data_IF_344902988237
#
_entry.id   IF_344902988237
#
_cell.length_a   1.000
_cell.length_b   1.000
_cell.length_c   1.000
_cell.angle_alpha   90.00
_cell.angle_beta   90.00
_cell.angle_gamma   90.00
#
_symmetry.space_group_name_H-M   'P 1'
#
loop_
_entity.id
_entity.type
_entity.pdbx_description
1 polymer ?
#
# COMPACT_ATOMS: atom_id res chain seq x y z
N UNK A 1 -5.08 -10.29 18.72
CA UNK A 1 -4.09 -9.61 18.51
C UNK A 1 -3.27 -10.17 18.48
N UNK A 2 -2.49 -9.61 17.24
CA UNK A 2 -1.08 -10.05 16.54
C UNK A 2 -0.05 -9.98 17.90
N UNK A 3 0.83 -11.10 17.86
CA UNK A 3 1.78 -11.77 18.77
C UNK A 3 2.98 -10.30 18.64
N UNK A 4 3.45 -9.75 19.85
CA UNK A 4 4.24 -8.56 19.23
C UNK A 4 5.46 -9.03 18.72
N UNK A 5 6.05 -10.19 18.56
CA UNK A 5 6.97 -10.37 17.87
C UNK A 5 6.71 -10.86 16.74
N UNK A 6 5.41 -11.16 15.97
CA UNK A 6 4.93 -11.32 14.60
C UNK A 6 4.73 -9.73 13.99
N UNK A 7 4.51 -8.80 14.81
CA UNK A 7 4.32 -7.66 14.53
C UNK A 7 5.93 -6.91 14.10
N UNK A 8 6.96 -6.78 14.80
CA UNK A 8 7.62 -6.75 14.77
C UNK A 8 8.31 -7.52 13.23
N UNK A 9 8.40 -8.21 13.23
CA UNK A 9 9.00 -9.51 11.98
C UNK A 9 8.19 -8.84 11.32
N UNK A 10 6.68 -8.39 10.52
CA UNK A 10 5.61 -7.99 9.55
C UNK A 10 6.48 -6.50 9.35
N UNK A 11 7.01 -5.85 10.20
CA UNK A 11 7.54 -4.63 10.43
C UNK A 11 8.66 -4.11 9.66
N UNK A 12 9.21 -5.09 10.19
CA UNK A 12 10.97 -5.29 9.12
C UNK A 12 10.48 -6.00 7.95
N UNK A 13 9.95 -6.83 7.30
CA UNK A 13 9.58 -7.09 5.88
C UNK A 13 9.01 -5.97 4.86
N UNK A 14 8.18 -5.42 5.68
CA UNK A 14 7.35 -4.23 4.83
C UNK A 14 7.97 -3.25 4.70
N UNK A 15 9.07 -2.25 6.00
CA UNK A 15 9.92 -1.21 5.90
C UNK A 15 10.88 -1.07 5.08
N UNK A 16 12.11 -2.80 5.15
CA UNK A 16 13.20 -3.32 4.49
C UNK A 16 12.63 -4.08 2.87
N UNK A 17 11.10 -3.96 2.46
CA UNK A 17 10.72 -4.76 1.31
C UNK A 17 11.54 -6.25 0.80
N UNK A 18 11.58 -6.67 2.17
CA UNK A 18 12.39 -8.33 1.85
C UNK A 18 11.26 -9.00 0.97
N UNK A 19 12.28 -9.70 0.00
CA UNK A 19 11.36 -10.83 -0.68
C UNK A 19 11.28 -12.01 -0.49
N UNK A 20 12.51 -12.36 0.37
CA UNK A 20 13.01 -13.63 1.33
C UNK A 20 11.76 -13.45 1.86
N UNK A 21 11.70 -12.86 2.91
CA UNK A 21 10.66 -12.82 4.11
C UNK A 21 9.35 -12.85 3.68
N UNK A 22 8.86 -11.80 2.77
CA UNK A 22 7.61 -12.34 2.27
C UNK A 22 6.78 -13.61 1.16
N UNK A 23 8.31 -14.19 0.62
CA UNK A 23 7.88 -15.75 0.25
C UNK A 23 7.40 -16.44 1.55
N UNK A 24 8.41 -16.37 2.59
CA UNK A 24 7.93 -17.41 3.73
C UNK A 24 7.07 -17.30 4.25
N UNK A 25 6.32 -15.85 4.51
CA UNK A 25 5.10 -15.50 5.04
C UNK A 25 4.10 -15.93 4.44
N UNK A 26 4.11 -16.04 2.83
CA UNK A 26 3.51 -16.60 1.81
C UNK A 26 2.86 -17.91 2.21
N UNK A 27 3.96 -18.42 2.05
CA UNK A 27 4.04 -20.01 2.39
C UNK A 27 3.63 -20.43 3.56
N UNK A 28 3.49 -19.92 4.95
CA UNK A 28 3.12 -19.90 6.33
C UNK A 28 1.63 -19.43 6.19
N UNK A 29 1.04 -18.14 5.38
CA UNK A 29 -0.08 -18.50 5.97
C UNK A 29 -1.13 -19.47 4.63
N UNK A 30 -0.53 -19.51 3.71
CA UNK A 30 -0.76 -20.87 3.21
C UNK A 30 -0.59 -22.13 3.82
N UNK A 31 0.01 -22.46 4.41
CA UNK A 31 0.34 -23.42 5.54
C UNK A 31 -1.12 -23.56 6.27
N UNK A 32 -1.06 -22.11 6.84
CA UNK A 32 -2.36 -22.17 7.93
C UNK A 32 -3.89 -21.77 7.06
N UNK A 33 -3.65 -21.62 6.10
CA UNK A 33 -4.99 -21.37 5.08
C UNK A 33 -5.56 -22.54 4.72
N UNK A 34 -5.06 -23.92 4.24
CA UNK A 34 -5.28 -25.44 4.27
C UNK A 34 -5.10 -25.89 5.36
N UNK A 35 -5.32 -25.78 6.90
CA UNK A 35 -6.18 -26.40 7.95
C UNK A 35 -4.09 -26.81 8.40
N UNK A 36 -3.19 -26.65 8.11
CA UNK A 36 -1.84 -27.07 8.67
C UNK A 36 -0.90 -27.71 7.66
N UNK A 37 -1.41 -27.51 6.70
CA UNK A 37 -0.55 -28.72 5.83
C UNK A 37 0.72 -27.86 5.41
N UNK A 38 1.66 -28.59 4.45
CA UNK A 38 2.54 -28.12 4.44
C UNK A 38 2.53 -26.68 3.08
N UNK A 39 3.32 -25.57 3.59
CA UNK A 39 2.87 -24.19 3.01
C UNK A 39 3.11 -24.48 1.51
N UNK A 40 2.29 -23.95 0.50
CA UNK A 40 2.57 -23.62 -0.88
C UNK A 40 2.33 -22.46 -1.31
N UNK A 41 3.06 -21.71 -2.37
CA UNK A 41 2.79 -20.61 -3.28
C UNK A 41 1.72 -20.69 -3.55
N UNK A 42 1.56 -21.69 -4.46
CA UNK A 42 -0.43 -21.81 -4.82
C UNK A 42 -1.23 -21.47 -3.81
N UNK A 43 -1.40 -22.24 -2.10
CA UNK A 43 -2.18 -21.96 -1.50
C UNK A 43 -2.16 -20.79 -0.38
N UNK A 44 -1.10 -20.00 -0.58
CA UNK A 44 -0.66 -18.81 0.01
C UNK A 44 -1.29 -17.66 -0.83
N UNK A 45 -1.23 -17.89 -2.78
CA UNK A 45 -2.21 -16.72 -3.40
C UNK A 45 -3.44 -17.13 -3.50
N UNK A 46 -3.97 -18.29 -3.03
CA UNK A 46 -5.66 -18.42 -2.74
C UNK A 46 -5.78 -17.60 -1.59
N UNK A 47 -4.93 -17.88 -0.27
CA UNK A 47 -5.62 -17.12 1.08
C UNK A 47 -5.27 -15.67 0.30
N UNK A 48 -4.41 -14.97 -0.06
CA UNK A 48 -4.34 -13.33 -0.78
C UNK A 48 -5.80 -13.35 -1.62
N UNK A 49 -6.13 -13.83 -2.82
CA UNK A 49 -7.51 -13.98 -3.14
C UNK A 49 -8.47 -13.75 -2.48
N UNK A 50 -8.84 -14.75 -1.22
CA UNK A 50 -9.64 -14.27 -0.63
C UNK A 50 -9.77 -13.40 0.29
N UNK A 51 -8.84 -12.58 0.71
CA UNK A 51 -8.38 -11.33 1.30
C UNK A 51 -9.12 -10.14 0.36
N UNK A 52 -8.54 -10.72 -0.72
CA UNK A 52 -9.04 -9.16 -1.70
C UNK A 52 -10.19 -9.13 -1.92
N UNK A 53 -10.64 -10.67 -2.15
CA UNK A 53 -12.23 -11.00 -2.36
C UNK A 53 -13.23 -9.83 -1.25
N UNK A 54 -12.69 -10.37 0.47
CA UNK A 54 -13.30 -9.74 1.71
C UNK A 54 -13.11 -8.16 1.07
N UNK A 55 -12.49 -7.52 0.28
CA UNK A 55 -12.06 -6.30 0.36
C UNK A 55 -12.58 -5.27 -0.89
N UNK A 56 -13.43 -6.27 -1.50
CA UNK A 56 -14.27 -6.27 -2.87
C UNK A 56 -13.44 -5.72 -3.92
N UNK A 57 -12.30 -6.59 -4.28
CA UNK A 57 -11.63 -6.93 -5.48
C UNK A 57 -11.92 -7.47 -6.28
N UNK A 58 -12.43 -7.33 -7.77
CA UNK A 58 -12.94 -8.08 -8.51
C UNK A 58 -11.80 -9.43 -8.75
N UNK A 59 -12.26 -10.36 -9.35
CA UNK A 59 -11.29 -11.74 -9.75
C UNK A 59 -10.50 -11.39 -10.72
N UNK A 60 -10.24 -10.49 -11.53
CA UNK A 60 -9.62 -10.17 -12.99
C UNK A 60 -8.53 -8.94 -12.38
N UNK A 61 -8.52 -8.27 -11.32
CA UNK A 61 -8.11 -7.22 -11.02
C UNK A 61 -6.95 -7.91 -10.09
N UNK A 62 -6.81 -8.80 -9.87
CA UNK A 62 -5.42 -9.62 -9.36
C UNK A 62 -5.34 -11.19 -9.95
N UNK A 63 -3.78 -10.81 -10.41
CA UNK A 63 -3.14 -11.97 -10.59
C UNK A 63 -1.89 -12.04 -10.19
N UNK A 64 -1.49 -12.97 -8.99
CA UNK A 64 -0.08 -13.06 -8.67
C UNK A 64 0.63 -14.18 -8.92
N UNK A 65 2.20 -14.34 -9.12
CA UNK A 65 3.01 -15.48 -9.36
C UNK A 65 4.20 -15.66 -8.22
N UNK A 66 3.97 -14.41 -7.15
CA UNK A 66 4.43 -14.87 -6.21
C UNK A 66 4.24 -13.66 -5.24
N UNK A 67 4.81 -13.49 -3.61
CA UNK A 67 4.67 -12.66 -2.93
C UNK A 67 5.09 -11.08 -2.81
N UNK A 68 6.29 -11.59 -3.32
CA UNK A 68 7.67 -10.57 -3.28
C UNK A 68 7.48 -8.99 -4.08
N UNK A 69 6.47 -9.39 -5.34
CA UNK A 69 6.41 -8.56 -6.73
C UNK A 69 7.62 -8.77 -7.46
N UNK A 70 8.81 -9.44 -7.40
CA UNK A 70 9.81 -9.80 -8.47
C UNK A 70 9.36 -10.41 -9.90
N UNK A 71 8.45 -11.24 -9.97
CA UNK A 71 7.36 -11.53 -10.71
C UNK A 71 7.10 -10.42 -11.47
N UNK A 72 7.66 -10.10 -12.71
CA UNK A 72 6.55 -9.25 -13.94
C UNK A 72 5.44 -9.74 -14.46
N UNK A 73 5.01 -10.67 -14.19
CA UNK A 73 3.78 -11.28 -14.54
C UNK A 73 2.65 -11.01 -13.49
N UNK A 74 3.21 -10.13 -12.50
CA UNK A 74 2.01 -9.91 -11.49
C UNK A 74 1.03 -8.84 -11.89
N UNK A 75 0.17 -8.80 -11.24
CA UNK A 75 -0.71 -7.57 -12.08
C UNK A 75 -1.99 -7.52 -10.74
N UNK A 76 -2.12 -6.01 -10.35
CA UNK A 76 -3.10 -5.26 -9.65
C UNK A 76 -3.47 -3.91 -10.02
N UNK A 77 -4.99 -3.68 -10.05
CA UNK A 77 -5.23 -2.52 -10.10
C UNK A 77 -4.72 -1.47 -8.97
N UNK A 78 -4.59 -0.17 -9.31
CA UNK A 78 -4.42 0.59 -7.89
C UNK A 78 -5.83 0.89 -7.60
N UNK A 79 -6.73 0.36 -8.20
CA UNK A 79 -8.63 0.87 -7.70
C UNK A 79 -8.28 -0.58 -6.95
N UNK A 80 -8.02 -1.89 -6.56
CA UNK A 80 -7.89 -2.94 -6.21
C UNK A 80 -6.90 -2.95 -4.96
N UNK A 81 -5.82 -2.49 -4.82
CA UNK A 81 -5.24 -1.42 -3.83
C UNK A 81 -6.10 -1.14 -2.90
N UNK A 82 -6.50 0.53 -3.69
CA UNK A 82 -6.92 1.54 -2.49
C UNK A 82 -8.19 0.43 -1.57
N UNK A 83 -9.24 -0.17 -2.70
CA UNK A 83 -10.21 -0.98 -1.95
C UNK A 83 -9.35 -1.84 -0.48
N UNK A 84 -8.14 -2.52 -1.20
CA UNK A 84 -8.02 -3.12 0.46
C UNK A 84 -7.63 -2.39 1.58
N UNK A 85 -6.84 -0.88 0.85
CA UNK A 85 -6.74 0.13 1.79
C UNK A 85 -7.79 0.39 2.60
N UNK A 86 -8.88 0.53 2.15
CA UNK A 86 -9.92 0.98 2.80
C UNK A 86 -10.67 -0.11 3.64
N UNK A 87 -10.83 -1.25 3.30
CA UNK A 87 -11.04 -2.39 3.93
C UNK A 87 -9.99 -2.58 4.94
N UNK A 88 -9.36 -2.77 5.07
CA UNK A 88 -7.98 -2.95 6.03
C UNK A 88 -8.08 -1.56 7.05
N UNK A 89 -9.06 -0.18 6.80
CA UNK A 89 -8.93 0.62 7.75
C UNK A 89 -10.31 0.70 8.60
N UNK A 90 -11.37 -0.10 7.99
CA UNK A 90 -12.32 -0.12 8.68
C UNK A 90 -12.47 -1.62 9.55
N UNK A 91 -11.46 -2.11 9.55
CA UNK A 91 -10.54 -3.49 10.35
C UNK A 91 -10.14 -3.19 11.52
N UNK A 92 -10.73 -4.32 12.80
CA UNK A 92 -9.66 -4.14 13.48
C UNK A 92 -8.44 -4.40 14.00
N UNK A 93 -7.82 -3.91 12.27
CA UNK A 93 -6.02 -4.57 12.19
C UNK A 93 -5.29 -3.57 11.28
N UNK A 94 -6.17 -2.57 11.32
CA UNK A 94 -5.91 -1.27 10.70
C UNK A 94 -4.48 -0.91 11.32
N UNK A 95 -4.44 -0.49 12.50
CA UNK A 95 -3.61 0.03 13.53
C UNK A 95 -2.54 -0.75 13.45
N UNK A 96 -2.34 -1.86 13.95
CA UNK A 96 -1.13 -3.28 13.31
C UNK A 96 -0.19 -3.30 12.25
N UNK A 97 -1.57 -3.18 10.79
CA UNK A 97 -1.19 -2.81 9.77
C UNK A 97 -0.31 -1.80 9.89
N UNK A 98 -0.92 -0.40 10.13
CA UNK A 98 -0.35 0.87 9.49
C UNK A 98 1.58 1.14 9.84
N UNK A 99 1.34 0.28 11.90
CA UNK A 99 3.00 -0.12 12.30
C UNK A 99 3.77 -0.61 10.96
N UNK A 100 3.41 -1.27 10.62
CA UNK A 100 4.16 -2.13 9.23
C UNK A 100 4.90 -1.01 8.33
N UNK A 101 4.25 -0.09 7.90
CA UNK A 101 4.30 0.66 6.73
C UNK A 101 5.48 1.62 7.02
N UNK A 102 6.16 1.71 5.64
CA UNK A 102 7.54 3.01 6.15
C UNK A 102 6.46 4.34 6.22
N UNK A 103 7.13 5.26 7.00
CA UNK A 103 7.45 6.66 7.60
C UNK A 103 7.90 7.51 6.52
N UNK A 104 7.09 8.64 5.63
CA UNK A 104 8.03 9.19 4.91
C UNK A 104 8.64 10.66 5.76
N UNK A 105 10.42 10.12 5.42
CA UNK A 105 10.96 11.37 5.84
C UNK A 105 11.72 10.67 7.29
N UNK A 106 11.04 9.66 7.85
CA UNK A 106 11.42 8.86 9.00
C UNK A 106 12.32 7.47 8.53
N UNK A 107 11.69 6.70 8.21
CA UNK A 107 12.36 5.29 8.15
C UNK A 107 12.01 4.26 6.66
N UNK A 108 12.65 3.43 6.73
CA UNK A 108 12.02 1.82 5.99
C UNK A 108 13.00 3.13 4.32
N UNK A 109 11.81 2.68 3.34
CA UNK A 109 12.05 2.90 1.93
C UNK A 109 11.81 4.22 1.74
N UNK A 110 11.50 5.23 2.83
CA UNK A 110 11.30 6.37 2.52
C UNK A 110 11.62 7.29 3.38
N UNK A 111 12.89 6.85 4.16
CA UNK A 111 13.61 7.58 5.04
C UNK A 111 13.89 9.05 4.51
N UNK A 112 14.20 8.98 3.21
CA UNK A 112 14.98 10.29 2.29
C UNK A 112 14.09 10.80 1.43
N UNK A 113 12.55 10.28 1.53
CA UNK A 113 11.61 11.02 0.70
C UNK A 113 10.66 12.01 1.54
N UNK A 114 10.00 13.10 0.87
CA UNK A 114 9.34 13.90 0.97
C UNK A 114 9.75 14.88 2.54
N UNK A 115 11.00 15.00 2.82
CA UNK A 115 11.35 15.63 3.88
C UNK A 115 11.15 17.17 3.48
N UNK A 116 10.74 17.69 4.18
CA UNK A 116 10.49 19.20 4.50
C UNK A 116 9.60 19.57 3.59
N UNK A 117 8.39 19.00 3.31
CA UNK A 117 7.22 19.26 2.62
C UNK A 117 6.00 18.47 3.77
N UNK A 118 4.85 19.36 3.20
CA UNK A 118 3.66 18.94 3.84
C UNK A 118 3.10 17.32 4.36
N UNK A 119 3.83 16.80 3.50
CA UNK A 119 4.02 14.79 3.74
C UNK A 119 4.41 14.14 4.60
N UNK A 120 5.56 15.08 5.16
CA UNK A 120 6.36 14.75 5.51
C UNK A 120 5.68 13.79 7.18
N UNK A 121 6.42 12.70 7.87
CA UNK A 121 5.61 12.07 8.79
C UNK A 121 4.21 11.71 8.77
N UNK A 122 3.58 11.92 7.46
CA UNK A 122 2.34 12.13 7.31
C UNK A 122 1.71 11.04 6.36
N UNK A 123 2.55 10.71 5.65
CA UNK A 123 2.45 9.36 4.75
C UNK A 123 3.29 7.94 4.95
N UNK A 124 2.14 6.69 5.21
CA UNK A 124 2.50 5.66 5.43
C UNK A 124 2.27 4.90 4.24
N UNK A 125 3.42 4.16 4.20
CA UNK A 125 3.11 3.33 2.53
C UNK A 125 4.15 2.85 2.06
N UNK A 126 3.94 1.76 1.10
CA UNK A 126 4.54 1.12 0.95
C UNK A 126 4.83 0.69 -0.38
N UNK A 127 6.45 0.93 -1.10
CA UNK A 127 7.04 1.31 -2.08
C UNK A 127 7.44 -0.09 -2.57
N UNK A 128 7.41 -0.14 -4.48
CA UNK A 128 7.84 -0.78 -5.18
C UNK A 128 8.57 -0.43 -6.47
N UNK A 129 9.60 -1.64 -6.66
CA UNK A 129 10.63 -0.92 -8.00
C UNK A 129 10.80 -2.45 -8.76
N UNK A 130 10.85 -1.80 -10.20
CA UNK A 130 11.38 -2.82 -11.12
C UNK A 130 11.81 -2.10 -11.79
N UNK A 131 12.97 -2.69 -12.66
CA UNK A 131 13.45 -1.79 -14.36
C UNK A 131 11.75 -1.60 -15.06
N UNK A 132 11.48 0.01 -14.98
CA UNK A 132 10.61 0.37 -15.81
C UNK A 132 9.35 0.01 -15.28
N UNK A 133 8.83 0.29 -13.91
CA UNK A 133 7.84 0.18 -12.89
C UNK A 133 8.22 0.72 -11.37
N UNK A 134 7.44 1.50 -10.94
CA UNK A 134 7.74 2.05 -9.68
C UNK A 134 6.16 2.52 -8.89
N UNK A 135 6.01 2.07 -7.83
CA UNK A 135 5.24 1.97 -7.44
C UNK A 135 4.96 2.59 -5.85
N UNK A 136 3.91 3.44 -5.10
CA UNK A 136 3.75 3.62 -4.31
C UNK A 136 2.60 3.80 -3.53
N UNK A 137 2.17 2.91 -2.21
CA UNK A 137 0.60 2.73 -2.26
C UNK A 137 0.18 3.05 -0.92
N UNK A 138 -0.40 3.47 0.01
CA UNK A 138 -0.58 3.62 1.61
C UNK A 138 -1.95 4.73 1.48
N UNK A 139 -1.65 5.20 3.01
CA UNK A 139 -2.55 6.62 3.55
C UNK A 139 -1.69 7.51 3.64
N UNK A 140 -2.27 8.49 3.90
CA UNK A 140 -2.07 10.00 4.03
C UNK A 140 -2.97 10.33 5.89
N UNK A 141 -2.38 10.68 6.61
CA UNK A 141 -3.10 11.49 7.90
C UNK A 141 -3.18 12.70 7.13
N UNK A 142 -4.48 13.09 7.14
CA UNK A 142 -4.96 14.74 7.17
C UNK A 142 -4.54 15.73 8.77
N UNK A 143 -4.40 16.80 8.37
CA UNK A 143 -4.46 17.41 9.36
C UNK A 143 -5.83 18.17 10.08
N UNK A 144 -6.99 17.52 9.03
CA UNK A 144 -8.15 17.71 9.13
C UNK A 144 -8.62 16.40 9.99
N UNK A 145 -7.77 15.38 10.51
CA UNK A 145 -8.13 14.31 11.37
C UNK A 145 -8.39 13.01 10.43
N UNK A 146 -8.57 13.21 8.84
CA UNK A 146 -8.68 12.10 8.32
C UNK A 146 -7.83 11.64 7.46
N UNK A 147 -8.37 9.85 7.47
CA UNK A 147 -7.26 9.24 6.54
C UNK A 147 -7.23 8.94 4.64
N UNK A 148 -6.74 9.57 3.86
CA UNK A 148 -6.91 9.39 2.37
C UNK A 148 -5.87 8.01 2.22
N UNK A 149 -6.68 7.03 1.44
CA UNK A 149 -6.12 5.73 1.28
C UNK A 149 -5.42 6.32 -0.38
N UNK A 150 -4.49 5.82 -0.62
CA UNK A 150 -4.06 6.05 -1.94
C UNK A 150 -3.15 4.88 -2.69
N UNK A 151 -3.26 4.90 -4.54
CA UNK A 151 -2.13 3.82 -4.54
C UNK A 151 -1.72 5.04 -6.37
N UNK A 152 -0.36 4.92 -6.79
CA UNK A 152 0.27 5.60 -7.74
C UNK A 152 1.16 4.83 -7.84
N UNK A 153 1.13 4.32 -9.37
CA UNK A 153 1.19 3.04 -10.52
C UNK A 153 2.03 3.92 -11.37
N UNK A 154 3.07 3.90 -11.70
CA UNK A 154 3.96 4.10 -13.23
C UNK A 154 4.97 2.91 -13.73
N UNK A 155 4.23 2.08 -14.21
CA UNK A 155 4.78 1.15 -15.42
C UNK A 155 5.44 1.85 -16.91
N UNK A 156 6.29 0.58 -17.29
CA UNK A 156 6.93 1.01 -18.77
C UNK A 156 7.17 2.19 -19.17
N UNK A 157 7.96 2.53 -17.89
CA UNK A 157 8.53 4.41 -18.40
C UNK A 157 9.92 4.00 -18.26
N UNK A 158 10.82 4.74 -19.73
CA UNK A 158 11.96 4.56 -20.21
C UNK A 158 13.25 5.79 -19.63
N UNK A 159 12.16 6.55 -18.71
CA UNK A 159 13.26 7.88 -18.04
C UNK A 159 13.56 6.76 -16.49
N UNK A 160 14.23 8.60 -16.06
CA UNK A 160 14.89 7.40 -15.05
C UNK A 160 14.05 7.79 -13.74
N UNK A 161 14.04 6.33 -13.27
CA UNK A 161 13.92 6.44 -11.69
C UNK A 161 12.97 7.45 -10.96
N UNK A 162 14.02 8.41 -10.81
CA UNK A 162 13.88 9.65 -10.08
C UNK A 162 13.43 10.60 -10.28
N UNK A 163 12.71 10.83 -11.52
CA UNK A 163 11.81 11.53 -12.64
C UNK A 163 10.69 11.53 -12.18
N UNK A 164 10.24 9.60 -11.48
CA UNK A 164 8.72 9.15 -11.61
C UNK A 164 8.21 9.53 -9.68
N UNK A 165 9.84 9.21 -8.99
CA UNK A 165 9.41 9.64 -7.27
C UNK A 165 9.60 10.95 -7.72
N UNK A 166 9.46 12.08 -8.04
CA UNK A 166 9.74 13.49 -7.76
C UNK A 166 8.47 13.59 -8.33
N UNK A 167 7.61 12.64 -9.14
CA UNK A 167 6.20 13.13 -10.13
C UNK A 167 5.46 12.37 -8.70
N UNK A 168 5.61 11.21 -7.91
CA UNK A 168 4.91 10.90 -7.18
C UNK A 168 4.65 11.61 -5.47
N UNK A 169 6.13 12.19 -5.65
CA UNK A 169 6.32 12.85 -4.11
C UNK A 169 5.53 14.08 -4.09
N UNK A 170 5.65 15.25 -5.35
CA UNK A 170 4.72 16.04 -6.16
C UNK A 170 3.02 15.97 -5.67
N UNK A 171 2.43 14.48 -6.00
CA UNK A 171 0.90 14.20 -6.05
C UNK A 171 0.78 14.30 -4.17
N UNK A 172 1.82 13.61 -3.76
CA UNK A 172 1.66 13.01 -2.00
C UNK A 172 1.76 14.76 -1.59
N UNK A 173 2.68 15.65 -1.97
CA UNK A 173 2.51 17.05 -1.11
C UNK A 173 0.99 17.35 -1.59
N UNK A 174 0.56 17.63 -2.92
CA UNK A 174 -0.78 18.48 -3.13
C UNK A 174 -2.11 17.43 -2.57
N UNK A 175 -1.85 16.43 -2.16
CA UNK A 175 -2.84 15.88 -1.09
C UNK A 175 -2.82 15.80 0.24
N UNK A 176 -1.54 16.20 0.39
CA UNK A 176 -1.18 16.57 1.88
C UNK A 176 -1.88 18.14 2.09
N UNK A 177 -1.10 19.07 1.12
CA UNK A 177 -1.53 20.30 1.18
C UNK A 177 -3.41 20.61 1.02
N UNK A 178 -3.94 19.50 0.13
CA UNK A 178 -5.43 19.46 0.21
C UNK A 178 -5.77 18.99 1.31
N UNK A 179 -5.78 18.06 2.09
CA UNK A 179 -5.96 17.37 3.49
C UNK A 179 -5.56 18.33 4.51
N UNK A 180 -5.08 19.61 4.27
CA UNK A 180 -4.57 20.20 5.75
C UNK A 180 -5.81 21.13 5.35
N UNK A 181 -6.71 21.78 4.53
CA UNK A 181 -7.91 22.84 4.41
C UNK A 181 -8.92 21.63 5.04
N UNK A 182 -9.58 22.78 5.90
CA UNK A 182 -10.83 21.95 6.56
C UNK A 182 -12.00 21.67 4.90
N UNK A 183 -12.76 20.57 5.22
CA UNK A 183 -13.78 20.07 4.21
C UNK A 183 -14.75 21.24 4.60
N UNK A 184 -14.92 22.29 3.32
CA UNK A 184 -16.28 22.83 3.02
C UNK A 184 -17.36 22.03 3.19
N UNK A 185 -17.89 22.33 4.74
CA UNK A 185 -19.00 22.06 4.91
C UNK A 185 -20.74 21.63 4.12
N UNK A 186 -20.36 22.11 2.93
CA UNK A 186 -21.48 21.99 1.80
C UNK A 186 -20.29 21.98 0.04
N UNK A 187 -20.40 21.02 -0.48
CA UNK A 187 -20.32 21.00 -1.75
C UNK A 187 -21.63 22.37 -2.62
N UNK A 188 -20.84 23.15 -3.30
CA UNK A 188 -21.69 24.43 -3.71
C UNK A 188 -22.55 23.31 -4.93
N UNK A 189 -23.65 23.26 -4.98
CA UNK A 189 -24.60 22.47 -5.31
C UNK A 189 -24.22 22.49 -7.15
N UNK A 190 -24.10 22.19 -8.18
CA UNK A 190 -23.87 22.04 -9.48
C UNK A 190 -25.14 23.17 -10.09
N UNK A 191 -24.37 24.77 -10.33
CA UNK A 191 -24.67 25.38 -10.52
C UNK A 191 -25.40 24.96 -12.23
N UNK A 192 -26.34 25.00 -12.21
CA UNK A 192 -27.93 24.68 -13.33
C UNK A 192 -28.23 26.10 -13.81
N UNK A 193 -27.43 27.29 -14.40
CA UNK A 193 -27.63 27.87 -15.09
C UNK A 193 -28.21 27.72 -16.31
N UNK A 194 -28.82 28.35 -16.77
CA UNK A 194 -30.57 27.50 -18.02
C UNK A 194 -29.89 27.73 -19.29
#
# INVERSE_FOLDING_TARGET
MLHPRSLKFLSYLQKESSNYLSEQVLRTVGAAYQGGSKGSLEAGLQAIRKVLSMAGVKFDEFLGFDASGLSRKNRISPDAIVSLLRWLYNSNKFENFLKTLAIAGYDGTLIDRLRKTAAEKRIFAKTGYLSGVRTLSGYLYGENGEWFAFSLMAMNFTQARRNIEELQDKVLEMLANFAAKPVPAEVPAASTAP
#
